data_IF_377834591306
#
_entry.id   IF_377834591306
#
_cell.length_a   1.000
_cell.length_b   1.000
_cell.length_c   1.000
_cell.angle_alpha   90.00
_cell.angle_beta   90.00
_cell.angle_gamma   90.00
#
_symmetry.space_group_name_H-M   'P 1'
#
loop_
_entity.id
_entity.type
_entity.pdbx_description
1 polymer ?
#
# COMPACT_ATOMS: atom_id res chain seq x y z
N UNK A 1 -2.85 -10.10 14.86
CA UNK A 1 -2.55 -8.73 14.43
C UNK A 1 -3.48 -7.85 15.17
N UNK A 2 -3.18 -6.38 15.95
CA UNK A 2 -4.05 -5.59 16.37
C UNK A 2 -4.29 -4.65 15.08
N UNK A 3 -5.05 -4.86 15.06
CA UNK A 3 -5.68 -3.66 14.10
C UNK A 3 -5.45 -2.10 14.49
N UNK A 4 -5.31 -1.32 13.73
CA UNK A 4 -4.85 0.35 14.19
C UNK A 4 -6.00 1.24 14.50
N UNK A 5 -7.68 0.96 14.57
CA UNK A 5 -8.14 1.28 14.84
C UNK A 5 -8.77 1.01 16.67
N UNK A 6 -8.14 -0.41 16.63
CA UNK A 6 -7.87 -0.71 17.89
C UNK A 6 -6.80 -0.19 18.96
N UNK A 7 -5.76 0.83 18.41
CA UNK A 7 -4.72 1.52 18.89
C UNK A 7 -5.57 2.75 18.83
N UNK A 8 -6.72 3.50 18.67
CA UNK A 8 -6.90 4.86 18.88
C UNK A 8 -7.09 5.42 20.01
N UNK A 9 -8.44 4.58 20.47
CA UNK A 9 -8.72 4.98 22.17
C UNK A 9 -7.43 5.15 23.32
N UNK A 10 -6.20 3.80 23.38
CA UNK A 10 -4.93 4.00 23.98
C UNK A 10 -4.23 5.33 23.14
N UNK A 11 -3.96 5.16 21.95
CA UNK A 11 -3.23 6.70 21.79
C UNK A 11 -4.05 7.89 22.16
N UNK A 12 -5.03 8.40 22.60
CA UNK A 12 -5.42 9.86 22.49
C UNK A 12 -6.36 9.10 23.35
N UNK A 13 -5.84 8.93 24.91
CA UNK A 13 -6.15 8.71 25.98
C UNK A 13 -5.46 10.00 26.83
N UNK A 14 -4.25 9.91 26.99
CA UNK A 14 -3.93 11.22 27.32
C UNK A 14 -3.95 12.77 26.44
N UNK A 15 -5.00 12.80 25.73
CA UNK A 15 -5.48 14.01 24.70
C UNK A 15 -6.50 14.81 25.58
N UNK A 16 -6.31 15.75 25.79
CA UNK A 16 -7.69 17.12 25.87
C UNK A 16 -8.64 16.97 24.88
N UNK A 17 -9.59 16.51 25.23
CA UNK A 17 -10.59 16.83 24.07
C UNK A 17 -12.10 16.84 25.38
N UNK A 18 -12.86 17.61 24.96
CA UNK A 18 -14.05 17.99 25.24
C UNK A 18 -14.84 16.60 25.67
N UNK A 19 -15.53 16.11 26.80
CA UNK A 19 -16.18 14.68 26.88
C UNK A 19 -17.04 14.67 26.22
N UNK A 20 -17.93 15.31 25.74
CA UNK A 20 -19.15 15.66 25.22
C UNK A 20 -18.91 14.94 23.22
N UNK A 21 -18.01 15.84 23.05
CA UNK A 21 -17.51 15.46 21.70
C UNK A 21 -16.24 14.77 21.46
N UNK A 22 -15.59 14.00 22.05
CA UNK A 22 -14.88 12.93 22.56
C UNK A 22 -15.12 11.87 21.49
N UNK A 23 -16.55 10.99 22.26
CA UNK A 23 -17.05 9.64 21.37
C UNK A 23 -17.20 10.24 19.75
N UNK A 24 -17.88 11.45 19.41
CA UNK A 24 -18.25 11.74 18.45
C UNK A 24 -16.85 11.45 17.37
N UNK A 25 -15.69 12.29 17.48
CA UNK A 25 -14.70 12.58 17.07
C UNK A 25 -13.60 10.62 17.06
N UNK A 26 -13.64 10.04 17.99
CA UNK A 26 -13.19 8.92 17.58
C UNK A 26 -14.20 7.72 16.95
N UNK A 27 -15.36 7.78 16.71
CA UNK A 27 -16.04 7.40 15.64
C UNK A 27 -15.33 8.02 14.53
N UNK A 28 -15.70 9.26 14.04
CA UNK A 28 -14.70 9.97 12.90
C UNK A 28 -13.53 9.91 12.29
N UNK A 29 -12.86 9.58 13.86
CA UNK A 29 -10.69 8.95 13.71
C UNK A 29 -11.07 7.39 12.83
N UNK A 30 -11.62 6.64 13.26
CA UNK A 30 -12.26 5.26 13.22
C UNK A 30 -12.60 4.96 11.60
N UNK A 31 -13.31 5.63 11.19
CA UNK A 31 -14.07 6.13 9.74
C UNK A 31 -13.22 6.39 8.86
N UNK A 32 -12.28 7.77 9.21
CA UNK A 32 -11.20 7.99 8.16
C UNK A 32 -10.04 6.93 7.98
N UNK A 33 -9.96 6.61 9.34
CA UNK A 33 -8.87 5.69 9.36
C UNK A 33 -9.07 4.06 8.36
N UNK A 34 -10.31 3.90 8.12
CA UNK A 34 -10.75 2.84 7.20
C UNK A 34 -10.35 3.30 5.92
N UNK A 35 -10.88 3.96 5.37
CA UNK A 35 -10.33 5.14 4.15
C UNK A 35 -8.95 5.65 3.68
N UNK A 36 -8.24 5.73 4.66
CA UNK A 36 -6.61 6.06 4.84
C UNK A 36 -6.30 4.62 4.86
N UNK A 37 -6.36 3.55 5.18
CA UNK A 37 -6.07 2.06 4.91
C UNK A 37 -6.52 1.41 3.54
N UNK A 38 -7.52 2.00 3.03
CA UNK A 38 -8.15 1.23 1.70
C UNK A 38 -7.78 2.01 0.69
N UNK A 39 -6.62 3.02 1.21
CA UNK A 39 -5.12 4.17 0.08
C UNK A 39 -3.92 3.20 0.07
N UNK A 40 -3.67 2.75 0.99
CA UNK A 40 -2.05 2.00 1.02
C UNK A 40 -1.51 3.11 2.29
N UNK A 41 -1.92 3.65 2.96
CA UNK A 41 -1.46 4.80 3.86
C UNK A 41 -0.72 4.35 5.02
N UNK A 42 -1.14 3.02 5.47
CA UNK A 42 -0.30 2.51 6.91
C UNK A 42 0.32 1.62 6.68
N UNK A 43 0.73 1.30 5.75
CA UNK A 43 1.69 -0.17 5.74
C UNK A 43 3.20 0.13 5.97
N UNK A 44 3.66 -0.43 6.68
CA UNK A 44 5.15 0.11 7.21
C UNK A 44 5.29 1.66 7.99
N UNK A 45 4.23 2.06 8.26
CA UNK A 45 4.26 3.14 9.22
C UNK A 45 4.03 3.44 10.53
N UNK A 46 4.21 4.08 11.40
CA UNK A 46 4.16 4.53 12.53
C UNK A 46 2.57 4.45 12.71
N UNK A 47 1.77 3.67 13.31
CA UNK A 47 0.69 4.08 13.55
C UNK A 47 0.01 5.43 14.32
N UNK A 48 0.84 5.67 15.59
CA UNK A 48 1.00 6.76 16.20
C UNK A 48 0.43 8.10 15.47
N UNK A 49 1.47 8.37 14.23
CA UNK A 49 1.31 9.49 13.50
C UNK A 49 0.57 9.52 12.71
N UNK A 50 0.02 8.43 12.34
CA UNK A 50 -1.17 7.93 11.11
C UNK A 50 -2.54 8.21 12.07
N UNK A 51 -2.57 8.03 13.51
CA UNK A 51 -3.74 8.22 14.10
C UNK A 51 -3.50 10.09 14.76
N UNK A 52 -2.64 10.46 14.74
CA UNK A 52 -2.53 11.99 14.88
C UNK A 52 -2.97 12.61 14.03
N UNK A 53 -2.50 12.27 12.67
CA UNK A 53 -2.31 13.14 11.25
C UNK A 53 -4.29 12.74 11.30
N UNK A 54 -4.75 11.83 11.58
CA UNK A 54 -6.51 11.37 10.99
C UNK A 54 -6.84 12.23 12.33
N UNK A 55 -6.56 12.32 13.66
CA UNK A 55 -7.66 12.94 14.64
C UNK A 55 -7.76 13.85 14.10
N UNK A 56 -6.31 14.90 13.75
CA UNK A 56 -6.40 16.79 13.70
C UNK A 56 -7.23 16.42 12.41
N UNK A 57 -7.67 15.99 11.48
CA UNK A 57 -8.50 15.59 10.00
C UNK A 57 -9.77 16.28 10.82
N UNK A 58 -10.39 14.88 11.21
CA UNK A 58 -11.84 14.24 12.09
C UNK A 58 -12.32 15.36 12.90
N UNK A 59 -11.16 16.06 13.56
CA UNK A 59 -11.85 16.78 14.58
C UNK A 59 -11.99 18.10 13.83
N UNK A 60 -10.97 18.65 12.65
CA UNK A 60 -11.66 19.73 11.65
C UNK A 60 -13.13 19.31 11.45
N UNK A 61 -13.26 18.54 10.79
CA UNK A 61 -14.35 18.20 9.75
C UNK A 61 -15.88 17.73 10.97
N UNK A 62 -15.64 18.01 12.50
CA UNK A 62 -16.69 18.37 13.18
C UNK A 62 -17.31 19.74 13.11
N UNK A 63 -16.13 20.83 13.11
CA UNK A 63 -16.43 22.50 12.97
C UNK A 63 -15.70 22.65 11.94
N UNK A 64 -16.11 22.51 11.04
CA UNK A 64 -15.43 22.52 10.19
C UNK A 64 -15.14 24.46 10.06
N UNK A 65 -16.27 25.64 10.44
CA UNK A 65 -16.47 26.47 9.89
C UNK A 65 -15.06 27.38 11.43
N UNK A 66 -15.57 27.01 12.23
CA UNK A 66 -14.72 27.22 13.26
C UNK A 66 -13.42 26.61 13.24
N UNK A 67 -13.16 25.39 12.69
CA UNK A 67 -11.97 24.87 12.97
C UNK A 67 -10.67 25.19 11.44
N UNK A 68 -11.09 25.32 10.76
CA UNK A 68 -10.93 25.33 9.22
C UNK A 68 -9.56 26.25 8.93
N UNK A 69 -9.33 27.12 9.69
CA UNK A 69 -8.28 27.97 9.91
C UNK A 69 -6.86 27.41 11.30
N UNK A 70 -7.37 26.63 11.78
CA UNK A 70 -6.04 26.03 12.80
C UNK A 70 -5.62 25.18 12.27
N UNK A 71 -4.19 25.48 13.10
CA UNK A 71 -2.45 24.68 12.10
C UNK A 71 -2.60 23.46 13.04
N UNK A 72 -1.97 22.25 12.21
CA UNK A 72 -1.50 21.48 13.39
C UNK A 72 -0.77 21.72 14.57
N UNK A 73 -0.03 22.30 14.67
CA UNK A 73 1.13 22.96 15.80
C UNK A 73 0.10 23.33 16.71
N UNK A 74 -0.96 24.16 16.45
CA UNK A 74 -1.89 24.93 17.51
C UNK A 74 -3.01 23.96 17.84
N UNK A 75 -3.55 22.72 16.84
CA UNK A 75 -4.04 21.79 17.07
C UNK A 75 -3.24 20.76 18.31
N UNK A 76 -2.13 20.50 18.29
CA UNK A 76 -1.06 19.06 19.23
C UNK A 76 -1.01 20.37 20.17
N UNK A 77 -0.71 21.77 20.53
CA UNK A 77 -0.72 22.37 21.44
C UNK A 77 -2.00 22.32 22.67
N UNK A 78 -3.13 22.42 21.62
CA UNK A 78 -4.30 22.50 22.36
C UNK A 78 -4.70 21.40 23.00
N UNK A 79 -4.67 19.78 22.55
CA UNK A 79 -5.13 18.91 22.68
C UNK A 79 -3.70 17.93 23.51
N UNK A 80 -2.60 18.17 23.95
CA UNK A 80 -1.41 17.93 24.60
C UNK A 80 -1.20 16.98 24.22
N UNK A 81 -1.09 16.91 22.56
CA UNK A 81 -0.30 15.93 21.15
C UNK A 81 0.86 16.13 21.27
N UNK A 82 1.81 15.27 21.18
CA UNK A 82 3.17 15.54 20.94
C UNK A 82 3.38 15.86 19.23
N UNK A 83 3.83 17.06 18.62
CA UNK A 83 3.98 17.90 18.01
C UNK A 83 5.20 17.01 17.18
N UNK A 84 5.28 16.18 15.89
CA UNK A 84 6.76 15.53 15.04
C UNK A 84 6.31 16.38 14.19
N UNK A 85 7.23 16.23 12.82
CA UNK A 85 7.38 16.31 11.40
C UNK A 85 6.74 15.08 10.64
N UNK A 86 6.93 14.04 11.55
CA UNK A 86 6.34 12.84 10.88
C UNK A 86 5.13 12.57 10.61
N UNK A 87 4.40 13.49 11.73
CA UNK A 87 2.76 13.81 11.62
C UNK A 87 2.29 15.01 10.74
N UNK A 88 3.21 15.61 10.58
CA UNK A 88 2.62 16.77 9.10
C UNK A 88 2.80 16.02 8.02
N UNK A 89 3.69 15.00 7.79
CA UNK A 89 3.86 14.57 6.46
C UNK A 89 2.77 13.52 6.32
N UNK A 90 2.32 12.31 7.55
CA UNK A 90 1.22 11.69 7.54
C UNK A 90 -0.45 13.12 7.14
N UNK A 91 -0.17 14.15 7.10
CA UNK A 91 -1.17 14.64 7.49
C UNK A 91 -1.24 15.61 5.70
N UNK A 92 -0.63 15.46 5.12
CA UNK A 92 -0.28 15.81 3.87
C UNK A 92 -0.90 14.61 2.95
N UNK A 93 -0.26 13.40 3.88
CA UNK A 93 -0.98 12.29 2.19
C UNK A 93 -2.12 12.14 2.60
N UNK A 94 -2.74 12.12 4.23
CA UNK A 94 -3.65 11.90 4.06
C UNK A 94 -4.89 12.95 3.41
N UNK A 95 -4.22 14.11 3.12
CA UNK A 95 -4.95 15.20 2.75
C UNK A 95 -5.01 15.01 1.00
N UNK A 96 -3.92 14.44 0.57
CA UNK A 96 -4.00 14.00 -0.63
C UNK A 96 -4.52 12.90 -1.49
N UNK A 97 -5.15 12.23 -0.62
CA UNK A 97 -5.81 11.09 -0.73
C UNK A 97 -7.26 11.45 -0.51
N UNK A 98 -7.82 12.35 0.34
CA UNK A 98 -9.11 13.00 0.46
C UNK A 98 -9.43 14.01 -0.66
N UNK A 99 -8.05 14.63 -0.59
CA UNK A 99 -8.46 15.53 -2.29
C UNK A 99 -8.83 14.82 -3.38
N UNK A 100 -7.97 13.60 -3.67
CA UNK A 100 -8.38 12.63 -4.89
C UNK A 100 -9.62 12.53 -4.58
N UNK A 101 -10.11 12.16 -3.40
CA UNK A 101 -11.76 11.21 -2.89
C UNK A 101 -12.46 12.48 -3.61
N UNK A 102 -12.39 14.04 -3.16
CA UNK A 102 -13.17 14.56 -3.13
C UNK A 102 -13.80 15.29 -4.27
N UNK A 103 -12.76 14.61 -5.38
CA UNK A 103 -12.62 15.45 -6.94
C UNK A 103 -13.37 14.03 -7.60
N UNK A 104 -13.79 13.27 -6.70
CA UNK A 104 -15.01 12.28 -7.30
C UNK A 104 -16.05 12.69 -7.17
N UNK A 105 -16.59 13.67 -5.94
CA UNK A 105 -17.81 14.12 -5.52
C UNK A 105 -18.40 14.47 -7.19
N UNK A 106 -19.20 14.01 -7.05
CA UNK A 106 -20.27 14.86 -8.53
C UNK A 106 -20.37 16.57 -8.34
N UNK A 107 -19.91 17.00 -9.41
CA UNK A 107 -19.90 18.65 -9.34
C UNK A 107 -18.51 19.13 -8.02
N UNK A 108 -17.68 18.35 -8.24
CA UNK A 108 -16.66 18.88 -7.39
C UNK A 108 -14.71 18.34 -8.19
N UNK A 109 -15.32 17.92 -9.35
CA UNK A 109 -13.91 17.78 -10.43
C UNK A 109 -12.86 18.38 -10.31
N UNK A 110 -13.67 19.95 -10.89
CA UNK A 110 -12.79 20.90 -11.03
C UNK A 110 -12.68 21.50 -9.48
N UNK A 111 -13.14 21.33 -8.65
CA UNK A 111 -12.57 22.11 -7.06
C UNK A 111 -11.44 21.87 -6.49
N UNK A 112 -10.72 22.86 -6.62
CA UNK A 112 -10.00 23.46 -5.64
C UNK A 112 -9.70 23.03 -4.10
N UNK A 113 -9.39 21.82 -3.82
CA UNK A 113 -9.78 21.46 -2.31
C UNK A 113 -7.74 21.80 -1.56
N UNK A 114 -8.14 22.02 -0.56
CA UNK A 114 -7.09 22.92 0.27
C UNK A 114 -7.51 22.52 1.54
N UNK A 115 -5.80 22.67 2.38
CA UNK A 115 -6.00 21.70 3.94
C UNK A 115 -6.99 22.49 4.72
N UNK A 116 -7.54 23.90 4.35
CA UNK A 116 -8.66 24.11 5.25
C UNK A 116 -9.94 23.80 4.91
N UNK A 117 -10.18 24.43 3.41
CA UNK A 117 -11.97 22.90 2.75
C UNK A 117 -11.83 21.88 2.95
N UNK A 118 -11.12 20.99 2.42
CA UNK A 118 -11.45 19.37 2.59
C UNK A 118 -12.36 18.95 3.85
N UNK A 119 -11.85 19.62 5.21
CA UNK A 119 -12.70 19.47 6.64
C UNK A 119 -13.66 19.50 6.51
N UNK A 120 -14.68 20.29 5.10
CA UNK A 120 -16.23 20.42 5.20
C UNK A 120 -16.92 19.07 4.38
N UNK A 121 -16.07 18.76 3.65
CA UNK A 121 -16.51 17.56 2.75
C UNK A 121 -16.10 15.92 3.05
N UNK A 122 -15.40 16.13 4.52
CA UNK A 122 -15.15 14.94 5.05
C UNK A 122 -16.23 14.05 5.13
N UNK A 123 -17.30 14.78 5.85
CA UNK A 123 -18.56 13.55 6.03
C UNK A 123 -18.99 13.14 4.85
N UNK A 124 -18.63 13.95 3.13
CA UNK A 124 -19.34 13.32 1.84
C UNK A 124 -18.61 12.63 1.98
N UNK A 125 -17.34 12.59 1.83
CA UNK A 125 -16.46 11.47 1.91
C UNK A 125 -16.55 10.15 2.01
N UNK A 126 -16.74 10.15 3.78
CA UNK A 126 -16.92 8.60 4.49
C UNK A 126 -18.47 8.28 3.90
N UNK A 127 -19.36 9.01 3.65
CA UNK A 127 -20.41 8.61 3.37
C UNK A 127 -20.55 7.75 2.49
N UNK A 128 -20.18 7.99 1.06
CA UNK A 128 -19.55 7.94 0.02
C UNK A 128 -18.74 6.90 -0.33
N UNK A 129 -17.66 6.48 0.97
CA UNK A 129 -16.17 6.37 0.47
C UNK A 129 -16.27 5.08 -0.29
N UNK A 130 -17.15 4.32 -0.26
CA UNK A 130 -17.14 2.58 -1.17
C UNK A 130 -17.18 2.95 -2.68
N UNK A 131 -17.79 3.61 -3.25
CA UNK A 131 -17.82 4.71 -4.23
C UNK A 131 -16.87 5.33 -5.00
N UNK A 132 -16.36 5.90 -4.10
CA UNK A 132 -15.52 6.97 -4.03
C UNK A 132 -14.10 6.24 -4.62
N UNK A 133 -14.12 5.16 -3.61
CA UNK A 133 -12.67 4.03 -4.38
C UNK A 133 -13.10 3.46 -5.09
N UNK A 134 -14.17 2.86 -5.34
CA UNK A 134 -14.12 2.10 -6.60
C UNK A 134 -14.11 3.30 -7.90
N UNK A 135 -14.47 4.41 -7.68
CA UNK A 135 -14.30 5.05 -8.97
C UNK A 135 -12.28 5.65 -8.78
N UNK A 136 -12.17 6.15 -7.56
CA UNK A 136 -10.15 5.85 -7.75
C UNK A 136 -9.70 4.98 -8.27
N UNK A 137 -10.26 3.63 -7.87
CA UNK A 137 -9.75 2.05 -8.63
C UNK A 137 -9.12 1.75 -9.91
N UNK A 138 -10.77 2.02 -10.93
CA UNK A 138 -11.16 2.24 -12.04
C UNK A 138 -10.57 3.18 -12.92
N UNK A 139 -10.12 4.57 -11.97
CA UNK A 139 -9.13 5.30 -13.17
C UNK A 139 -7.64 4.78 -13.31
N UNK A 140 -7.12 4.48 -12.41
CA UNK A 140 -6.07 4.11 -11.85
C UNK A 140 -5.90 2.65 -13.53
N UNK A 141 -6.99 1.67 -13.85
CA UNK A 141 -7.09 0.94 -14.93
C UNK A 141 -6.66 1.47 -16.10
N UNK A 142 -8.01 2.44 -16.20
CA UNK A 142 -8.00 3.18 -17.26
C UNK A 142 -6.58 4.21 -17.80
N UNK A 143 -5.83 4.36 -16.99
CA UNK A 143 -4.66 5.77 -17.33
C UNK A 143 -3.70 4.44 -17.43
N UNK A 144 -3.42 3.20 -17.64
CA UNK A 144 -2.27 2.18 -17.11
C UNK A 144 -2.51 1.21 -18.97
N UNK A 145 -2.98 1.99 -19.58
CA UNK A 145 -2.94 2.06 -21.11
C UNK A 145 -2.75 3.01 -22.48
N UNK A 146 -2.70 3.92 -20.99
CA UNK A 146 -1.92 5.25 -22.10
C UNK A 146 -0.82 5.66 -21.45
N UNK A 147 0.32 5.96 -21.89
CA UNK A 147 1.45 5.71 -22.31
C UNK A 147 2.21 7.34 -21.17
N UNK A 148 1.65 7.25 -20.38
CA UNK A 148 2.35 8.59 -19.10
C UNK A 148 2.06 7.35 -17.53
N UNK A 149 3.50 6.90 -17.08
CA UNK A 149 3.45 6.45 -15.61
C UNK A 149 2.94 7.24 -14.32
N UNK A 150 1.98 7.93 -14.55
CA UNK A 150 1.38 8.47 -13.03
C UNK A 150 1.29 7.72 -12.34
N UNK A 151 2.45 6.87 -11.59
CA UNK A 151 2.55 6.36 -10.38
C UNK A 151 2.86 7.21 -9.17
N UNK A 152 2.01 7.87 -9.02
CA UNK A 152 1.90 9.12 -8.13
C UNK A 152 1.75 9.15 -6.35
N UNK A 153 1.46 7.76 -6.39
CA UNK A 153 1.02 7.30 -4.14
C UNK A 153 2.62 7.20 -4.28
N UNK A 154 3.58 6.72 -4.95
CA UNK A 154 4.71 6.03 -3.95
C UNK A 154 5.68 7.00 -4.29
N UNK A 155 5.79 8.01 -5.45
CA UNK A 155 6.48 8.79 -5.62
C UNK A 155 6.91 10.37 -4.81
N UNK A 156 6.01 10.56 -4.02
CA UNK A 156 6.02 11.81 -2.84
C UNK A 156 7.59 11.07 -2.04
N UNK A 157 7.73 9.82 -1.72
CA UNK A 157 8.68 9.40 -0.90
C UNK A 157 10.31 9.44 -1.66
N UNK A 158 10.11 9.94 -2.78
CA UNK A 158 11.85 10.82 -3.41
C UNK A 158 11.72 11.60 -3.26
N UNK A 159 10.94 12.59 -2.98
CA UNK A 159 11.65 13.86 -2.96
C UNK A 159 11.68 14.67 -1.67
N UNK A 160 12.83 14.37 -0.92
CA UNK A 160 13.29 15.38 0.18
C UNK A 160 14.46 14.78 0.57
N UNK A 161 15.66 13.45 0.10
CA UNK A 161 16.55 13.83 0.44
C UNK A 161 17.30 14.99 0.12
N UNK A 162 17.64 16.28 0.70
CA UNK A 162 18.67 17.34 0.51
C UNK A 162 19.73 16.36 -0.14
N UNK A 163 20.35 16.57 -1.66
CA UNK A 163 21.49 16.28 -2.24
C UNK A 163 22.88 16.37 -1.32
N UNK A 164 23.32 15.23 -0.43
CA UNK A 164 24.57 15.26 -0.15
C UNK A 164 25.63 15.67 -0.77
N UNK A 165 26.49 16.42 -0.20
CA UNK A 165 27.50 17.03 -0.88
C UNK A 165 28.27 16.06 -1.46
N UNK A 166 28.58 15.92 -2.99
CA UNK A 166 29.28 14.74 -4.24
C UNK A 166 29.84 13.86 -3.76
N UNK A 167 29.24 12.98 -3.05
CA UNK A 167 30.46 11.36 -3.89
C UNK A 167 30.27 11.38 -5.11
N UNK A 168 31.40 10.72 -5.70
CA UNK A 168 31.46 11.02 -7.20
C UNK A 168 30.65 9.59 -8.27
N UNK A 169 30.01 10.40 -9.18
CA UNK A 169 29.28 9.83 -9.77
C UNK A 169 29.46 7.83 -9.50
N UNK A 170 28.10 7.20 -9.40
CA UNK A 170 27.87 5.41 -9.76
C UNK A 170 27.14 6.38 -10.80
N UNK A 171 27.36 6.07 -12.32
CA UNK A 171 27.07 5.53 -13.35
C UNK A 171 25.06 5.20 -13.31
N UNK A 172 24.60 6.33 -13.91
CA UNK A 172 22.94 6.24 -14.16
C UNK A 172 23.18 4.73 -15.26
N UNK A 173 22.89 4.03 -15.13
CA UNK A 173 22.86 2.60 -16.06
C UNK A 173 21.21 3.20 -16.62
N UNK A 174 21.05 3.70 -17.72
CA UNK A 174 20.18 3.85 -18.92
C UNK A 174 19.34 2.66 -19.21
N UNK A 175 18.15 2.34 -18.30
CA UNK A 175 17.77 1.21 -18.64
C UNK A 175 16.53 0.55 -20.27
N UNK A 176 17.58 0.48 -21.15
CA UNK A 176 16.75 -0.11 -22.81
C UNK A 176 16.86 -1.65 -22.11
N UNK A 177 15.88 -2.18 -21.79
CA UNK A 177 15.67 -3.29 -21.42
C UNK A 177 15.10 -3.76 -22.88
N UNK A 178 15.27 -4.01 -23.67
CA UNK A 178 15.29 -4.72 -24.98
C UNK A 178 14.74 -6.25 -24.34
N UNK A 179 13.51 -6.46 -24.48
CA UNK A 179 12.80 -7.87 -24.29
C UNK A 179 13.33 -9.26 -24.72
N UNK A 180 14.06 -8.49 -25.79
CA UNK A 180 14.55 -10.21 -27.04
C UNK A 180 15.67 -10.44 -27.05
N UNK A 181 16.65 -9.67 -26.01
CA UNK A 181 18.07 -9.99 -26.20
C UNK A 181 17.98 -11.65 -25.70
N UNK A 182 18.40 -12.84 -26.84
CA UNK A 182 18.86 -14.06 -26.06
C UNK A 182 19.96 -14.15 -24.94
N UNK A 183 19.61 -14.68 -24.02
CA UNK A 183 20.50 -15.11 -22.81
C UNK A 183 21.64 -15.76 -23.31
N UNK A 184 22.60 -15.51 -23.09
CA UNK A 184 24.29 -15.99 -23.16
C UNK A 184 24.63 -16.94 -22.00
N UNK A 185 24.79 -18.22 -22.62
CA UNK A 185 25.26 -19.44 -21.95
C UNK A 185 26.50 -19.21 -20.50
N UNK A 186 27.04 -18.54 -21.40
CA UNK A 186 27.96 -17.53 -20.23
C UNK A 186 27.43 -17.07 -18.74
N UNK A 187 26.31 -16.25 -19.04
CA UNK A 187 25.34 -15.68 -18.25
C UNK A 187 24.66 -16.71 -17.41
N UNK A 188 23.68 -17.60 -17.71
CA UNK A 188 23.43 -19.04 -17.43
C UNK A 188 24.24 -19.75 -16.36
N UNK A 189 25.23 -19.77 -16.78
CA UNK A 189 26.12 -20.99 -16.01
C UNK A 189 27.00 -20.23 -15.02
N UNK A 190 26.46 -19.01 -14.94
CA UNK A 190 27.47 -17.70 -14.01
C UNK A 190 26.02 -17.96 -12.64
N UNK A 191 24.44 -18.46 -12.75
CA UNK A 191 24.08 -18.73 -11.83
C UNK A 191 24.09 -20.38 -11.27
N UNK A 192 24.66 -21.05 -11.98
CA UNK A 192 24.71 -22.69 -11.72
C UNK A 192 26.47 -22.90 -11.69
N UNK A 193 25.71 -23.57 -10.19
CA UNK A 193 26.88 -24.26 -9.32
C UNK A 193 28.39 -24.71 -9.61
N UNK A 194 29.51 -24.78 -9.52
CA UNK A 194 30.74 -25.43 -10.02
C UNK A 194 30.63 -26.44 -9.59
N UNK A 195 31.01 -27.66 -10.37
CA UNK A 195 31.52 -29.12 -9.81
C UNK A 195 31.99 -28.98 -7.95
N UNK A 196 33.24 -28.52 -8.49
CA UNK A 196 33.55 -27.97 -7.19
C UNK A 196 32.96 -27.74 -5.68
N UNK A 197 32.10 -26.76 -5.96
CA UNK A 197 31.61 -25.96 -5.20
C UNK A 197 30.14 -27.19 -4.30
N UNK A 198 29.88 -27.69 -5.64
CA UNK A 198 28.78 -29.14 -5.25
C UNK A 198 30.02 -30.06 -4.44
N UNK A 199 30.69 -30.11 -4.79
CA UNK A 199 31.33 -31.38 -4.17
C UNK A 199 31.34 -30.77 -2.26
N UNK A 200 31.71 -29.63 -2.32
CA UNK A 200 32.20 -28.85 -0.79
C UNK A 200 30.33 -28.96 0.03
N UNK A 201 29.72 -28.27 -1.07
CA UNK A 201 28.23 -28.14 0.04
C UNK A 201 28.04 -29.88 0.04
N UNK A 202 27.92 -30.93 -0.19
CA UNK A 202 27.61 -32.10 -0.07
C UNK A 202 28.58 -32.29 0.69
N UNK A 203 30.04 -32.52 1.50
CA UNK A 203 30.74 -32.92 2.18
C UNK A 203 30.20 -32.00 3.53
N UNK A 204 29.80 -30.76 3.54
CA UNK A 204 28.92 -30.07 4.20
C UNK A 204 28.08 -30.36 4.64
N UNK A 205 26.97 -31.11 4.22
CA UNK A 205 25.89 -31.25 4.28
C UNK A 205 25.85 -32.84 5.22
N UNK A 206 27.02 -33.71 4.64
CA UNK A 206 27.23 -35.06 5.47
C UNK A 206 27.45 -34.84 6.34
N UNK A 207 28.69 -33.56 6.93
CA UNK A 207 29.19 -33.59 8.64
C UNK A 207 28.17 -33.10 9.17
N UNK A 208 26.84 -32.26 8.72
CA UNK A 208 25.78 -31.71 9.38
C UNK A 208 24.50 -32.85 9.47
N UNK A 209 24.80 -33.84 8.85
CA UNK A 209 23.60 -35.18 9.40
C UNK A 209 22.39 -34.80 8.57
N UNK A 210 22.78 -34.18 7.69
CA UNK A 210 21.17 -33.52 6.79
C UNK A 210 21.57 -34.99 5.35
N UNK A 211 21.01 -36.33 5.66
CA UNK A 211 20.49 -37.05 4.69
C UNK A 211 19.39 -36.54 4.12
N UNK A 212 19.25 -36.36 3.66
CA UNK A 212 18.07 -35.78 2.40
C UNK A 212 17.58 -37.46 1.88
N UNK A 213 17.31 -38.67 2.40
CA UNK A 213 17.09 -39.62 1.97
C UNK A 213 15.31 -39.51 1.30
N UNK A 214 15.30 -38.80 0.21
CA UNK A 214 13.92 -38.66 -0.50
C UNK A 214 14.13 -37.78 -1.42
N UNK A 215 15.03 -38.68 -2.50
CA UNK A 215 14.60 -38.08 -4.10
C UNK A 215 15.06 -39.32 -5.17
N UNK A 216 14.27 -40.44 -4.73
CA UNK A 216 14.35 -41.69 -5.99
C UNK A 216 12.97 -41.37 -6.33
N UNK A 217 11.99 -40.54 -7.20
CA UNK A 217 11.22 -40.64 -7.94
C UNK A 217 11.36 -40.39 -9.40
N UNK A 218 11.99 -40.98 -10.25
CA UNK A 218 12.21 -40.84 -11.25
C UNK A 218 11.36 -42.19 -11.70
N UNK A 219 10.20 -41.87 -12.79
CA UNK A 219 9.48 -42.38 -13.89
C UNK A 219 9.02 -44.05 -13.71
N UNK A 220 7.57 -44.23 -13.05
CA UNK A 220 6.87 -44.64 -14.18
C UNK A 220 5.37 -44.29 -14.54
N UNK A 221 5.81 -43.67 -16.05
CA UNK A 221 4.85 -43.31 -16.97
C UNK A 221 4.52 -44.29 -17.95
N UNK A 222 3.76 -45.49 -17.26
CA UNK A 222 3.10 -46.39 -17.95
C UNK A 222 2.13 -47.04 -16.98
N UNK A 223 0.87 -46.96 -17.60
CA UNK A 223 -0.36 -47.63 -17.04
C UNK A 223 -1.48 -47.06 -17.34
N UNK A 224 -1.52 -45.52 -17.37
CA UNK A 224 -2.92 -44.45 -17.41
C UNK A 224 -4.04 -44.37 -18.53
N UNK A 225 -3.12 -45.07 -19.49
CA UNK A 225 -4.16 -45.36 -21.07
C UNK A 225 -5.14 -46.37 -21.09
N UNK A 226 -4.91 -47.34 -20.43
CA UNK A 226 -6.51 -48.29 -20.56
C UNK A 226 -8.00 -47.85 -19.68
N UNK A 227 -7.91 -46.55 -19.08
CA UNK A 227 -9.22 -46.41 -18.56
C UNK A 227 -9.74 -45.13 -18.83
N UNK A 228 -9.65 -44.50 -20.47
CA UNK A 228 -9.96 -43.64 -21.13
C UNK A 228 -10.61 -44.25 -22.26
N UNK A 229 -10.75 -45.32 -23.16
CA UNK A 229 -10.86 -46.01 -24.25
C UNK A 229 -12.72 -46.71 -23.51
N UNK A 230 -12.90 -47.18 -22.23
CA UNK A 230 -14.36 -47.60 -22.26
C UNK A 230 -15.61 -46.25 -22.07
N UNK A 231 -15.31 -45.68 -22.06
CA UNK A 231 -16.27 -44.48 -22.22
C UNK A 231 -16.44 -43.36 -23.36
N UNK A 232 -16.40 -43.49 -24.63
CA UNK A 232 -17.12 -43.59 -25.82
C UNK A 232 -16.78 -44.47 -26.61
N UNK A 233 -18.61 -45.25 -26.49
CA UNK A 233 -19.42 -46.19 -27.36
C UNK A 233 -20.95 -46.55 -27.10
N UNK A 234 -21.46 -45.09 -26.85
CA UNK A 234 -23.01 -45.13 -26.81
C UNK A 234 -23.23 -43.28 -27.07
N UNK A 235 -23.83 -42.31 -27.94
CA UNK A 235 -24.94 -42.97 -28.98
C UNK A 235 -25.04 -42.65 -30.38
N UNK A 236 -25.18 -43.24 -30.99
CA UNK A 236 -25.26 -43.06 -32.20
C UNK A 236 -26.65 -42.59 -32.55
N UNK A 237 -26.85 -41.60 -33.60
CA UNK A 237 -27.79 -41.21 -34.37
C UNK A 237 -28.49 -42.75 -34.89
N UNK A 238 -29.93 -42.45 -35.16
CA UNK A 238 -30.45 -42.83 -36.05
C UNK A 238 -31.68 -42.73 -36.34
N UNK A 239 -31.71 -41.99 -37.71
CA UNK A 239 -33.59 -41.28 -37.60
C UNK A 239 -35.08 -41.52 -36.84
#
# INVERSE_FOLDING_TARGET
SISIEELVEPTLNGCHFDDDERPELIQRVIELLRVVRDCWLIEGRSPVHIIYGTTYLSWKSLKPWIRSKVKLTEFCRLHSIEYKHTTVERVGEIFDVLKRLGQRIPGKEAFKFTKQNIAIYINDILTYNSSLLFDLNNHFKTTATSSEPSTHWTNTLKRRRKPAPTAPEAMAASADQQKDEEFSDTEINAYIRSKTEVKKIKKIKKIMGNDDSNDDRRHDQKDHESLYSKYIKVDGLDD
#
